data_IF_087086204592
#
_entry.id   IF_087086204592
#
_cell.length_a   1.000
_cell.length_b   1.000
_cell.length_c   1.000
_cell.angle_alpha   90.00
_cell.angle_beta   90.00
_cell.angle_gamma   90.00
#
_symmetry.space_group_name_H-M   'P 1'
#
loop_
_entity.id
_entity.type
_entity.pdbx_description
1 polymer ?
#
# COMPACT_ATOMS: atom_id res chain seq x y z
N UNK A 1 5.73 -3.01 7.19
CA UNK A 1 5.31 -3.78 6.34
C UNK A 1 4.94 -3.43 5.22
N UNK A 2 5.09 -4.19 4.16
CA UNK A 2 4.18 -4.20 2.71
C UNK A 2 2.70 -4.68 2.92
N UNK A 3 2.05 -4.32 2.25
CA UNK A 3 0.79 -5.04 1.66
C UNK A 3 0.66 -5.43 0.53
N UNK A 4 -0.06 -6.39 0.13
CA UNK A 4 -0.34 -7.09 -1.11
C UNK A 4 -1.07 -7.36 -1.47
N UNK A 5 -1.41 -7.59 -2.98
CA UNK A 5 -3.07 -7.54 -3.49
C UNK A 5 -3.11 -9.24 -4.20
N UNK A 6 -3.94 -9.55 -3.37
CA UNK A 6 -3.94 -10.99 -3.91
C UNK A 6 -4.77 -11.13 -5.40
N UNK A 7 -4.97 -12.52 -5.55
CA UNK A 7 -5.64 -12.91 -6.94
C UNK A 7 -7.35 -12.85 -7.18
N UNK A 8 -7.66 -12.51 -5.63
CA UNK A 8 -9.34 -12.02 -5.67
C UNK A 8 -9.59 -10.96 -5.96
N UNK A 9 -8.61 -9.84 -6.78
CA UNK A 9 -8.85 -8.47 -6.87
C UNK A 9 -9.51 -8.55 -8.15
N UNK A 10 -11.15 -7.96 -8.07
CA UNK A 10 -11.68 -7.73 -9.31
C UNK A 10 -11.46 -6.40 -10.32
N UNK A 11 -10.20 -5.90 -10.34
CA UNK A 11 -9.99 -4.73 -11.10
C UNK A 11 -10.82 -3.23 -10.95
N UNK A 12 -11.47 -3.17 -9.44
CA UNK A 12 -12.36 -1.68 -9.16
C UNK A 12 -11.35 -0.38 -9.41
N UNK A 13 -10.15 -0.61 -9.61
CA UNK A 13 -9.51 0.80 -9.92
C UNK A 13 -10.00 2.16 -8.65
N UNK A 14 -10.56 1.17 -7.35
CA UNK A 14 -11.36 2.09 -5.99
C UNK A 14 -9.69 2.73 -5.27
N UNK A 15 -8.81 1.72 -5.47
CA UNK A 15 -7.89 1.52 -4.34
C UNK A 15 -6.56 2.17 -5.19
N UNK A 16 -5.99 2.49 -6.18
CA UNK A 16 -4.62 3.35 -6.80
C UNK A 16 -4.70 4.66 -6.35
N UNK A 17 -6.01 5.27 -5.91
CA UNK A 17 -6.00 7.24 -5.80
C UNK A 17 -5.88 7.29 -4.68
N UNK A 18 -6.57 6.31 -3.89
CA UNK A 18 -6.21 6.66 -2.08
C UNK A 18 -4.99 6.25 -1.53
N UNK A 19 -3.99 5.66 -2.37
CA UNK A 19 -2.59 5.68 -1.59
C UNK A 19 -1.82 6.63 -1.95
N UNK A 20 -1.51 7.29 -1.12
CA UNK A 20 -0.87 8.55 -0.34
C UNK A 20 0.70 8.43 -0.75
N UNK A 21 1.31 7.05 -0.78
CA UNK A 21 2.65 7.00 -2.10
C UNK A 21 2.79 6.63 -3.34
N UNK A 22 1.56 6.84 -3.47
CA UNK A 22 1.45 6.05 -5.54
C UNK A 22 2.09 4.54 -5.08
N UNK A 23 1.78 3.74 -4.75
CA UNK A 23 2.22 2.25 -4.48
C UNK A 23 1.62 1.59 -4.91
N UNK A 24 0.33 1.82 -4.74
CA UNK A 24 -0.40 0.64 -6.66
C UNK A 24 -0.54 1.26 -7.83
N UNK A 25 -0.65 -0.06 -8.50
CA UNK A 25 -0.74 0.37 -9.73
C UNK A 25 -1.26 -0.77 -10.55
N UNK A 26 -2.09 -0.61 -11.82
CA UNK A 26 -2.45 -1.85 -12.52
C UNK A 26 -1.36 -2.50 -12.97
N UNK A 27 -1.51 -3.90 -12.62
CA UNK A 27 -0.64 -5.03 -13.10
C UNK A 27 -1.12 -5.37 -14.44
N UNK A 28 -0.86 -6.50 -14.85
CA UNK A 28 -0.86 -7.60 -15.88
C UNK A 28 -2.55 -8.14 -15.80
N UNK A 29 -2.62 -8.66 -14.75
CA UNK A 29 -3.65 -9.46 -14.01
C UNK A 29 -4.93 -8.62 -13.35
N UNK A 30 -4.05 -8.01 -12.12
CA UNK A 30 -4.79 -7.65 -11.00
C UNK A 30 -3.75 -5.92 -11.00
N UNK A 31 -4.32 -5.42 -10.13
CA UNK A 31 -3.63 -3.85 -9.03
C UNK A 31 -2.42 -4.77 -8.30
N UNK A 32 -1.35 -4.07 -8.42
CA UNK A 32 -0.47 -4.57 -7.78
C UNK A 32 0.12 -3.65 -6.64
N UNK A 33 0.49 -3.89 -5.52
CA UNK A 33 1.63 -2.77 -4.46
C UNK A 33 3.22 -2.93 -4.42
N UNK A 34 3.72 -2.08 -4.60
CA UNK A 34 5.27 -1.56 -4.95
C UNK A 34 5.63 -1.65 -3.53
N UNK A 35 6.12 -2.84 -2.96
CA UNK A 35 6.30 -2.78 -1.33
C UNK A 35 7.69 -1.38 -1.05
N UNK A 36 8.53 -0.73 -1.78
CA UNK A 36 9.47 0.12 -1.23
C UNK A 36 8.59 1.11 -1.20
N UNK A 37 7.09 1.08 -1.58
CA UNK A 37 6.67 2.80 -1.78
C UNK A 37 4.92 2.52 -0.51
N UNK A 38 5.18 1.32 -0.17
CA UNK A 38 3.91 0.74 0.70
C UNK A 38 4.22 1.22 2.07
N UNK A 39 3.60 1.65 3.02
CA UNK A 39 4.04 2.53 4.03
C UNK A 39 2.97 1.63 5.08
N UNK A 40 2.33 1.02 4.68
CA UNK A 40 0.92 0.56 5.52
C UNK A 40 0.10 2.03 5.74
N UNK A 41 0.27 2.70 5.06
CA UNK A 41 -0.31 4.60 5.25
C UNK A 41 -0.04 5.41 6.80
N UNK A 42 1.08 4.35 7.62
CA UNK A 42 1.94 5.06 8.64
C UNK A 42 2.52 5.80 8.04
N UNK A 43 2.44 7.33 9.31
CA UNK A 43 2.56 9.14 9.08
C UNK A 43 1.83 9.77 8.15
N UNK A 44 0.67 9.01 7.45
CA UNK A 44 -0.45 9.47 6.91
C UNK A 44 -1.51 9.54 7.49
N UNK A 45 -1.83 7.62 7.82
CA UNK A 45 -3.29 8.13 8.50
C UNK A 45 -2.82 7.09 9.63
N UNK A 46 -3.59 6.57 10.46
CA UNK A 46 -4.36 5.31 11.38
C UNK A 46 -4.25 4.24 11.00
N UNK A 47 -4.86 3.42 9.71
CA UNK A 47 -5.48 3.07 9.27
C UNK A 47 -4.92 2.82 7.62
N UNK A 48 -4.67 1.34 6.85
CA UNK A 48 -4.64 1.50 5.33
C UNK A 48 -5.63 2.09 4.31
N UNK A 49 -5.44 2.86 4.03
CA UNK A 49 -6.81 3.46 3.03
C UNK A 49 -6.46 2.52 2.09
N UNK A 50 -6.33 1.91 1.13
CA UNK A 50 -6.60 0.94 0.21
C UNK A 50 -7.35 -0.10 0.68
N UNK A 51 -6.85 -0.60 2.00
CA UNK A 51 -7.87 -1.75 2.77
C UNK A 51 -9.28 -1.27 3.06
N UNK A 52 -9.53 -0.05 3.78
CA UNK A 52 -11.07 0.19 4.05
C UNK A 52 -11.58 0.36 2.72
N UNK A 53 -11.34 0.95 1.44
CA UNK A 53 -12.31 1.01 0.43
C UNK A 53 -12.23 -0.20 -0.34
N UNK A 54 -11.58 -1.50 -0.25
CA UNK A 54 -11.71 -3.03 -1.15
C UNK A 54 -12.53 -3.49 -0.78
N UNK A 55 -13.25 -3.48 -1.97
CA UNK A 55 -14.83 -4.09 -1.75
C UNK A 55 -14.87 -5.75 -1.64
N UNK A 56 -13.65 -6.16 -1.67
CA UNK A 56 -13.84 -8.12 -1.82
C UNK A 56 -12.55 -8.35 -0.70
N UNK A 57 -12.04 -6.89 -0.11
CA UNK A 57 -11.12 -7.65 1.34
C UNK A 57 -10.07 -8.08 0.82
N UNK A 58 -9.22 -7.93 -0.48
CA UNK A 58 -7.86 -8.81 -1.46
C UNK A 58 -6.57 -8.35 -0.69
N UNK A 59 -6.76 -7.34 0.01
CA UNK A 59 -5.42 -6.53 0.56
C UNK A 59 -5.03 -7.08 1.49
N UNK A 60 -3.67 -7.78 1.86
CA UNK A 60 -3.10 -8.43 3.08
C UNK A 60 -1.81 -7.73 3.62
N UNK A 61 -1.27 -8.34 4.12
CA UNK A 61 -0.13 -7.97 4.98
C UNK A 61 0.93 -9.05 4.37
N UNK A 62 2.10 -8.55 3.39
CA UNK A 62 3.05 -9.54 2.64
C UNK A 62 4.13 -10.11 3.67
N UNK A 63 3.89 -11.67 3.55
CA UNK A 63 4.83 -12.12 4.91
C UNK A 63 5.90 -12.15 4.26
N UNK A 64 6.75 -11.79 2.79
CA UNK A 64 7.87 -11.74 2.40
C UNK A 64 8.11 -10.23 2.67
N UNK A 65 7.45 -9.42 3.42
CA UNK A 65 7.84 -8.13 3.72
C UNK A 65 7.22 -7.10 5.04
N UNK A 66 7.87 -8.26 6.05
CA UNK A 66 7.60 -7.61 7.78
C UNK A 66 8.64 -6.41 8.03
N UNK A 67 8.02 -5.13 8.07
CA UNK A 67 8.51 -4.28 9.48
C UNK A 67 7.88 -3.64 10.02
N UNK A 68 8.16 -3.31 11.16
CA UNK A 68 7.53 -2.52 11.95
C UNK A 68 7.47 -1.32 11.95
N UNK A 69 7.02 -0.77 12.86
CA UNK A 69 6.46 0.96 12.80
C UNK A 69 7.63 1.33 12.98
N UNK A 70 8.39 1.51 13.12
CA UNK A 70 9.91 2.51 13.43
C UNK A 70 10.44 2.34 11.55
N UNK A 71 10.24 1.33 11.31
CA UNK A 71 10.84 1.00 9.96
C UNK A 71 10.07 2.10 8.85
N UNK A 72 8.74 1.64 9.07
CA UNK A 72 7.29 2.30 8.09
C UNK A 72 7.67 3.72 8.35
N UNK A 73 7.97 4.40 9.51
CA UNK A 73 8.08 5.78 9.52
C UNK A 73 9.37 5.92 9.26
N UNK A 74 10.73 5.48 9.36
CA UNK A 74 11.77 6.35 8.25
C UNK A 74 11.41 5.88 6.92
N UNK A 75 10.68 4.74 6.43
CA UNK A 75 10.53 5.22 4.83
C UNK A 75 9.20 5.90 4.04
N UNK A 76 8.58 6.20 5.29
CA UNK A 76 7.69 7.96 5.22
C UNK A 76 8.26 8.82 5.24
N UNK A 77 9.19 9.31 5.64
CA UNK A 77 10.13 10.28 6.13
C UNK A 77 10.99 10.56 5.07
N UNK A 78 11.90 9.12 4.06
CA UNK A 78 12.36 9.40 3.01
C UNK A 78 11.47 9.60 1.83
N UNK A 79 10.21 9.25 1.74
CA UNK A 79 9.45 9.56 0.78
C UNK A 79 8.88 10.70 0.45
N UNK A 80 8.69 11.12 1.66
CA UNK A 80 8.06 12.54 1.69
C UNK A 80 8.65 13.67 1.43
N UNK A 81 10.22 13.50 2.34
CA UNK A 81 11.67 14.48 1.80
C UNK A 81 11.65 14.64 1.06
N UNK A 82 11.87 13.24 -0.56
CA UNK A 82 11.69 13.88 -1.58
C UNK A 82 10.85 14.55 -2.79
N UNK A 83 10.19 14.99 -2.18
CA UNK A 83 8.67 15.42 -2.89
C UNK A 83 8.54 16.94 -2.64
N UNK A 84 9.42 17.42 -2.05
CA UNK A 84 10.17 18.68 -1.72
C UNK A 84 10.25 19.57 -2.89
#
# INVERSE_FOLDING_TARGET
>A
MALYITDECINCDVCEPECPNGAISQGEEIYVIVPKLCTECVGHYETSQCVEVCPVDCILKDPNCVESEEELLRKYSHLTEQTS
#
